data_IF_482378672128
#
_entry.id   IF_482378672128
#
_cell.length_a   1.000
_cell.length_b   1.000
_cell.length_c   1.000
_cell.angle_alpha   90.00
_cell.angle_beta   90.00
_cell.angle_gamma   90.00
#
_symmetry.space_group_name_H-M   'P 1'
#
loop_
_entity.id
_entity.type
_entity.pdbx_description
1 polymer ?
#
# COMPACT_ATOMS: atom_id res chain seq x y z
N UNK A 1 42.97 5.88 -54.97
CA UNK A 1 43.58 7.32 -54.20
C UNK A 1 43.31 7.17 -52.79
N UNK A 2 43.92 6.49 -51.90
CA UNK A 2 43.16 6.86 -50.63
C UNK A 2 43.43 7.87 -50.29
N UNK A 3 42.76 8.51 -49.72
CA UNK A 3 42.47 9.56 -48.58
C UNK A 3 42.34 9.46 -47.59
N UNK A 4 43.30 9.73 -46.50
CA UNK A 4 43.58 9.42 -45.52
C UNK A 4 42.99 10.07 -44.48
N UNK A 5 42.42 10.05 -43.41
CA UNK A 5 41.24 11.04 -42.68
C UNK A 5 42.39 11.99 -41.87
N UNK A 6 41.83 13.11 -42.21
CA UNK A 6 42.78 14.36 -41.69
C UNK A 6 42.93 14.31 -40.03
N UNK A 7 43.22 15.35 -39.65
CA UNK A 7 43.50 15.08 -38.10
C UNK A 7 42.32 16.20 -37.49
N UNK A 8 41.83 17.07 -38.61
CA UNK A 8 40.54 17.83 -38.01
C UNK A 8 39.50 17.39 -37.93
N UNK A 9 39.37 16.36 -38.45
CA UNK A 9 38.13 15.45 -38.72
C UNK A 9 38.48 14.19 -37.72
N UNK A 10 39.44 14.01 -37.21
CA UNK A 10 39.24 12.88 -35.89
C UNK A 10 38.54 14.06 -34.82
N UNK A 11 39.16 15.11 -34.56
CA UNK A 11 38.94 16.16 -33.55
C UNK A 11 37.52 16.40 -33.36
N UNK A 12 36.94 16.66 -34.14
CA UNK A 12 35.14 17.03 -34.43
C UNK A 12 34.39 15.91 -34.23
N UNK A 13 34.85 14.75 -34.95
CA UNK A 13 34.01 13.64 -34.56
C UNK A 13 34.48 13.46 -33.42
N UNK A 14 35.50 13.54 -32.31
CA UNK A 14 35.57 13.37 -30.96
C UNK A 14 34.90 14.39 -29.86
N UNK A 15 34.32 15.52 -30.99
CA UNK A 15 34.13 16.50 -29.52
C UNK A 15 32.39 16.16 -30.06
N UNK A 16 31.89 15.67 -31.49
CA UNK A 16 30.31 15.19 -31.44
C UNK A 16 30.21 13.84 -30.48
N UNK A 17 30.91 12.89 -30.35
CA UNK A 17 31.04 11.87 -29.80
C UNK A 17 30.65 11.89 -28.03
N UNK A 18 31.66 13.29 -27.77
CA UNK A 18 31.55 13.33 -26.44
C UNK A 18 30.05 14.37 -25.83
N UNK A 19 29.82 15.27 -26.60
CA UNK A 19 28.10 15.74 -26.43
C UNK A 19 27.06 14.76 -26.47
N UNK A 20 27.39 13.52 -27.69
CA UNK A 20 26.27 12.63 -27.52
C UNK A 20 26.06 11.63 -26.30
N UNK A 21 27.13 11.10 -25.95
CA UNK A 21 27.61 10.56 -24.70
C UNK A 21 27.00 11.74 -22.99
N UNK A 22 27.58 12.71 -23.42
CA UNK A 22 26.95 13.73 -22.13
C UNK A 22 25.44 13.51 -21.85
N UNK A 23 24.35 13.65 -23.60
CA UNK A 23 23.64 14.25 -23.59
C UNK A 23 22.78 12.86 -22.99
N UNK A 24 22.94 11.14 -23.75
CA UNK A 24 22.96 10.05 -23.06
C UNK A 24 23.01 9.70 -21.61
N UNK A 25 24.12 10.13 -21.21
CA UNK A 25 24.43 10.28 -19.66
C UNK A 25 23.22 10.42 -18.56
N UNK A 26 22.78 11.73 -19.35
CA UNK A 26 21.79 12.41 -18.61
C UNK A 26 20.40 12.49 -18.89
N UNK A 27 19.77 11.66 -20.23
CA UNK A 27 18.76 11.07 -20.62
C UNK A 27 18.67 9.31 -19.30
N UNK A 28 19.79 8.87 -19.37
CA UNK A 28 19.65 7.88 -18.12
C UNK A 28 19.69 8.18 -17.10
N UNK A 29 20.44 9.00 -16.61
CA UNK A 29 20.03 9.52 -14.64
C UNK A 29 18.38 9.84 -14.32
N UNK A 30 18.02 10.51 -15.67
CA UNK A 30 16.76 11.22 -15.41
C UNK A 30 15.73 9.44 -15.51
N UNK A 31 15.75 8.78 -16.11
CA UNK A 31 15.32 7.45 -16.64
C UNK A 31 15.15 6.85 -15.30
N UNK A 32 16.40 6.72 -14.90
CA UNK A 32 16.14 5.90 -13.67
C UNK A 32 15.24 6.22 -12.24
N UNK A 33 15.61 7.86 -12.58
CA UNK A 33 14.71 8.64 -11.40
C UNK A 33 13.70 8.29 -11.48
N UNK A 34 13.00 8.55 -12.78
CA UNK A 34 11.52 8.37 -12.79
C UNK A 34 11.18 6.71 -12.73
N UNK A 35 11.99 6.20 -12.77
CA UNK A 35 11.46 4.98 -12.56
C UNK A 35 10.99 4.53 -11.20
N UNK A 36 12.23 4.94 -10.21
CA UNK A 36 12.39 4.87 -8.81
C UNK A 36 10.90 5.62 -8.14
N UNK A 37 10.96 6.77 -8.78
CA UNK A 37 9.51 7.64 -7.89
C UNK A 37 8.08 6.61 -8.77
N UNK A 38 8.15 6.25 -9.59
CA UNK A 38 7.11 5.30 -10.15
C UNK A 38 6.76 4.06 -9.33
N UNK A 39 7.68 3.57 -9.18
CA UNK A 39 7.86 2.09 -7.99
C UNK A 39 7.39 2.66 -6.81
N UNK A 40 7.98 3.90 -6.12
CA UNK A 40 7.38 4.12 -5.14
C UNK A 40 5.53 4.33 -5.34
N UNK A 41 5.28 5.22 -5.86
CA UNK A 41 3.99 5.52 -6.63
C UNK A 41 3.03 4.03 -6.32
N UNK A 42 3.50 3.15 -7.23
CA UNK A 42 2.66 1.61 -7.56
C UNK A 42 2.84 0.92 -6.43
N UNK A 43 3.86 1.14 -5.56
CA UNK A 43 3.95 0.34 -3.98
C UNK A 43 2.45 1.28 -3.30
N UNK A 44 2.47 2.37 -3.08
CA UNK A 44 1.27 3.14 -2.67
C UNK A 44 0.09 2.54 -3.18
N UNK A 45 -0.13 2.59 -4.38
CA UNK A 45 -1.25 2.30 -4.94
C UNK A 45 -1.92 0.80 -4.92
N UNK A 46 -0.87 -0.07 -4.88
CA UNK A 46 -0.95 -1.57 -4.63
C UNK A 46 -1.46 -1.69 -2.79
N UNK A 47 -0.81 -1.16 -1.83
CA UNK A 47 -1.58 -0.90 0.02
C UNK A 47 -2.54 -0.50 -0.39
N UNK A 48 -3.25 0.89 -0.93
CA UNK A 48 -4.49 1.27 -0.97
C UNK A 48 -5.35 0.16 -1.30
N UNK A 49 -5.04 -0.55 -2.48
CA UNK A 49 -5.81 -1.71 -3.60
C UNK A 49 -6.18 -2.89 -2.05
N UNK A 50 -5.05 -3.38 -1.52
CA UNK A 50 -5.09 -4.38 -0.67
C UNK A 50 -5.67 -3.78 0.40
N UNK A 51 -5.47 -2.61 1.18
CA UNK A 51 -6.69 -2.29 2.46
C UNK A 51 -8.03 -2.08 2.14
N UNK A 52 -8.32 -1.64 0.80
CA UNK A 52 -9.51 -1.53 0.41
C UNK A 52 -10.17 -2.79 -0.43
N UNK A 53 -9.69 -3.57 -0.44
CA UNK A 53 -10.09 -5.14 -0.89
C UNK A 53 -9.99 -5.40 0.89
N UNK A 54 -9.50 -5.62 1.50
CA UNK A 54 -9.77 -6.20 2.60
C UNK A 54 -11.14 -5.38 3.48
N UNK A 55 -11.13 -4.43 3.49
CA UNK A 55 -11.92 -3.10 3.98
C UNK A 55 -13.36 -3.84 3.64
N UNK A 56 -14.16 -4.08 2.17
CA UNK A 56 -14.83 -4.00 1.37
C UNK A 56 -15.19 -5.83 1.64
N UNK A 57 -14.40 -6.79 1.77
CA UNK A 57 -14.62 -8.36 2.00
C UNK A 57 -14.95 -8.09 3.66
N UNK A 58 -14.33 -7.84 4.46
CA UNK A 58 -14.60 -7.64 5.16
C UNK A 58 -16.06 -6.80 6.19
N UNK A 59 -16.60 -5.62 5.32
CA UNK A 59 -18.29 -5.14 4.76
C UNK A 59 -19.09 -6.22 4.56
N UNK A 60 -18.69 -6.86 3.59
CA UNK A 60 -19.14 -7.67 2.64
C UNK A 60 -20.14 -8.97 3.63
N UNK A 61 -19.06 -9.38 4.53
CA UNK A 61 -19.40 -10.53 5.14
C UNK A 61 -19.93 -9.81 6.84
N UNK A 62 -20.15 -8.55 6.70
CA UNK A 62 -20.62 -8.47 8.31
C UNK A 62 -22.47 -8.66 8.49
N UNK A 63 -22.30 -8.99 9.90
CA UNK A 63 -23.52 -9.62 10.38
C UNK A 63 -24.23 -9.07 11.56
N UNK A 64 -25.34 -9.19 11.34
CA UNK A 64 -25.93 -8.22 12.19
C UNK A 64 -26.46 -9.08 13.55
N UNK A 65 -25.19 -9.40 14.47
CA UNK A 65 -24.96 -9.97 15.61
C UNK A 65 -24.79 -9.50 16.76
N UNK A 66 -25.15 -8.53 18.13
CA UNK A 66 -24.60 -7.94 18.71
C UNK A 66 -23.35 -8.81 19.45
N UNK A 67 -22.33 -8.14 19.78
CA UNK A 67 -20.97 -8.57 20.19
C UNK A 67 -21.74 -9.24 21.60
N UNK A 68 -20.83 -9.86 22.51
CA UNK A 68 -21.17 -9.37 23.95
C UNK A 68 -19.77 -9.18 24.46
N UNK A 69 -19.94 -8.93 25.55
CA UNK A 69 -18.62 -8.16 26.39
C UNK A 69 -17.98 -9.52 27.27
N UNK A 70 -16.73 -9.24 27.57
CA UNK A 70 -16.06 -10.40 28.34
C UNK A 70 -16.78 -11.09 29.78
N UNK A 71 -17.73 -10.10 29.80
CA UNK A 71 -19.16 -10.76 31.04
C UNK A 71 -20.36 -11.49 30.76
N UNK A 72 -20.18 -11.45 29.50
CA UNK A 72 -21.59 -12.26 28.51
C UNK A 72 -22.49 -10.73 28.19
N UNK A 73 -22.47 -10.13 28.26
CA UNK A 73 -23.67 -9.11 28.48
C UNK A 73 -23.48 -8.51 26.73
N UNK A 74 -24.68 -8.65 26.20
CA UNK A 74 -25.33 -7.92 24.77
C UNK A 74 -24.51 -6.37 24.98
N UNK A 75 -23.68 -6.15 23.91
CA UNK A 75 -23.41 -4.88 23.35
C UNK A 75 -24.19 -3.98 22.36
N UNK A 76 -24.58 -2.59 22.96
CA UNK A 76 -25.58 -2.08 22.22
C UNK A 76 -25.00 -2.19 20.18
N UNK A 77 -25.74 -2.51 19.38
CA UNK A 77 -25.51 -2.12 18.51
C UNK A 77 -24.50 -3.41 17.71
N UNK A 78 -24.28 -3.53 16.26
CA UNK A 78 -23.25 -5.08 15.72
C UNK A 78 -22.52 -4.01 14.96
N UNK A 79 -22.39 -2.47 14.66
CA UNK A 79 -22.08 -1.69 13.80
C UNK A 79 -21.59 -0.58 14.80
N UNK A 80 -20.36 -0.55 15.33
CA UNK A 80 -20.34 1.06 16.44
C UNK A 80 -18.97 1.61 15.94
N UNK A 81 -19.16 2.82 15.70
CA UNK A 81 -18.42 4.40 15.13
C UNK A 81 -17.65 4.87 16.84
N UNK A 82 -16.80 5.16 16.53
CA UNK A 82 -16.59 5.95 17.52
C UNK A 82 -15.70 7.24 16.92
N UNK A 83 -15.78 8.41 16.95
CA UNK A 83 -15.35 9.75 16.05
C UNK A 83 -14.37 9.96 17.00
N UNK A 84 -14.17 9.68 18.34
CA UNK A 84 -13.14 10.12 19.53
C UNK A 84 -11.69 9.43 19.03
N UNK A 85 -12.24 8.60 19.13
CA UNK A 85 -10.68 7.06 19.04
C UNK A 85 -10.47 6.87 17.32
N UNK A 86 -11.43 7.79 16.20
CA UNK A 86 -11.50 7.55 14.99
C UNK A 86 -11.50 5.95 14.78
N UNK A 87 -12.18 5.02 15.39
CA UNK A 87 -12.18 4.15 15.20
C UNK A 87 -13.78 3.60 14.71
N UNK A 88 -13.34 2.46 14.27
CA UNK A 88 -15.25 1.43 13.76
C UNK A 88 -14.95 0.31 14.25
N UNK A 89 -16.11 -0.73 15.30
CA UNK A 89 -16.01 -1.88 14.63
C UNK A 89 -17.50 -2.60 14.53
N UNK A 90 -17.46 -3.67 14.30
CA UNK A 90 -17.85 -4.94 13.79
C UNK A 90 -18.17 -6.05 13.80
N UNK A 91 -19.50 -6.92 13.47
CA UNK A 91 -19.01 -8.17 14.00
C UNK A 91 -19.05 -8.34 11.93
N UNK A 92 -17.94 -9.59 11.74
CA UNK A 92 -18.14 -9.87 10.48
C UNK A 92 -18.25 -11.82 10.78
N UNK A 93 -18.58 -12.59 9.57
CA UNK A 93 -18.09 -13.93 9.73
C UNK A 93 -17.09 -14.00 9.20
N UNK A 94 -16.60 -14.54 9.83
CA UNK A 94 -14.93 -15.42 8.90
C UNK A 94 -14.81 -16.55 9.16
N UNK A 95 -14.53 -17.34 7.80
CA UNK A 95 -14.16 -18.79 7.74
C UNK A 95 -12.91 -19.26 7.79
N UNK A 96 -12.48 -19.49 9.26
CA UNK A 96 -11.12 -19.31 9.64
C UNK A 96 -11.34 -21.02 10.18
N UNK A 97 -10.53 -21.79 9.24
CA UNK A 97 -10.14 -23.13 9.33
C UNK A 97 -9.75 -23.91 10.83
N UNK A 98 -9.31 -22.56 11.44
CA UNK A 98 -9.25 -23.02 13.29
C UNK A 98 -10.32 -23.40 14.18
N UNK A 99 -10.69 -25.02 13.97
CA UNK A 99 -11.47 -25.38 14.48
C UNK A 99 -12.67 -25.63 15.36
N UNK A 100 -11.67 -24.33 16.62
CA UNK A 100 -12.30 -24.40 17.85
C UNK A 100 -12.69 -22.97 18.14
N UNK A 101 -12.91 -21.84 17.42
CA UNK A 101 -13.50 -20.51 17.43
C UNK A 101 -14.79 -20.11 16.83
N UNK A 102 -15.41 -19.75 16.89
CA UNK A 102 -16.62 -18.48 16.71
C UNK A 102 -15.85 -18.41 15.26
N UNK A 103 -16.99 -18.64 14.43
CA UNK A 103 -16.89 -17.77 13.05
C UNK A 103 -17.30 -16.69 12.74
N UNK A 104 -18.03 -15.96 13.99
CA UNK A 104 -18.14 -14.29 14.00
C UNK A 104 -17.48 -14.00 14.87
N UNK A 105 -16.47 -12.82 14.04
CA UNK A 105 -15.31 -11.86 14.85
C UNK A 105 -15.17 -10.93 14.77
N UNK A 106 -15.60 -10.17 16.00
CA UNK A 106 -15.12 -8.52 15.90
C UNK A 106 -14.17 -8.45 15.01
N UNK A 107 -14.51 -6.70 14.17
CA UNK A 107 -13.09 -6.11 13.52
C UNK A 107 -13.41 -5.40 13.93
N UNK A 108 -12.39 -4.56 13.95
CA UNK A 108 -11.78 -3.45 15.05
C UNK A 108 -10.82 -2.41 13.52
N UNK A 109 -11.48 -0.88 13.39
CA UNK A 109 -10.51 -0.58 12.33
C UNK A 109 -10.26 0.50 13.20
N UNK A 110 -8.92 1.04 13.38
CA UNK A 110 -9.25 2.48 14.14
C UNK A 110 -7.52 3.10 13.02
N UNK A 111 -8.03 4.55 13.49
CA UNK A 111 -6.59 4.95 12.89
C UNK A 111 -5.47 5.93 13.78
N UNK A 112 -4.59 5.95 14.17
CA UNK A 112 -3.26 6.75 14.65
C UNK A 112 -2.27 7.12 13.77
N UNK A 113 -1.93 8.52 14.23
CA UNK A 113 -1.29 8.75 13.84
C UNK A 113 -0.88 8.62 11.85
N UNK A 114 -1.84 9.20 11.65
CA UNK A 114 -1.82 8.80 9.50
C UNK A 114 -1.50 6.99 9.46
N UNK A 115 -1.55 6.25 10.33
CA UNK A 115 -1.89 5.46 9.88
C UNK A 115 -3.22 4.58 10.76
N UNK A 116 -3.73 3.54 9.24
CA UNK A 116 -4.95 2.50 9.42
C UNK A 116 -4.20 1.43 9.98
N UNK A 117 -4.81 1.14 11.26
CA UNK A 117 -4.68 -0.33 11.89
C UNK A 117 -6.41 -1.46 11.55
N UNK A 118 -5.91 -2.58 11.54
CA UNK A 118 -6.95 -3.40 11.24
C UNK A 118 -6.64 -4.44 12.81
N UNK A 119 -7.44 -4.69 13.68
CA UNK A 119 -7.65 -5.53 14.46
C UNK A 119 -8.78 -6.90 15.00
N UNK A 120 -8.13 -7.93 14.65
CA UNK A 120 -8.69 -9.01 14.55
C UNK A 120 -8.63 -9.97 16.02
N UNK A 121 -9.82 -9.95 17.02
CA UNK A 121 -9.40 -10.74 18.01
C UNK A 121 -8.13 -11.27 18.41
N UNK A 122 -7.20 -10.03 18.90
CA UNK A 122 -6.13 -10.05 19.64
C UNK A 122 -4.70 -10.14 18.67
N UNK A 123 -5.27 -9.55 17.84
CA UNK A 123 -3.60 -9.91 16.79
C UNK A 123 -3.73 -8.66 15.66
N UNK A 124 -3.08 -7.44 15.52
CA UNK A 124 -3.29 -6.20 15.01
C UNK A 124 -2.33 -6.06 13.77
N UNK A 125 -2.70 -5.56 12.46
CA UNK A 125 -2.43 -5.94 11.47
C UNK A 125 -2.29 -4.54 11.09
N UNK A 126 -0.87 -3.92 10.87
CA UNK A 126 -0.80 -2.45 9.78
C UNK A 126 -1.15 -2.83 8.32
N UNK A 127 -1.97 -1.78 8.34
CA UNK A 127 -2.90 -1.81 6.84
C UNK A 127 -2.14 -0.86 6.03
N UNK A 128 -2.38 0.49 6.66
CA UNK A 128 -1.70 1.77 5.47
C UNK A 128 -1.10 2.80 6.28
N UNK A 129 -0.33 3.21 6.13
CA UNK A 129 0.89 3.66 6.48
C UNK A 129 0.12 5.46 5.59
N UNK A 130 0.35 6.88 6.14
CA UNK A 130 0.66 7.63 5.43
C UNK A 130 1.39 8.60 5.66
N UNK A 131 2.25 8.45 4.59
CA UNK A 131 3.65 10.03 4.75
C UNK A 131 3.24 10.97 4.68
#
# INVERSE_FOLDING_TARGET
MNKGFTLIEIIISLIILSIILLISSNLLKSSINYQEATNLKLKKINELNLASTIIRRDLRQAVNVPSRDFFGNKEKGTFNGDYANKSVSFNSYINDISINTSPIKKILYFSDDNTLYYHLKNIIFFLLERY
#
